data_IF_183681808289
#
_entry.id   IF_183681808289
#
_cell.length_a   1.000
_cell.length_b   1.000
_cell.length_c   1.000
_cell.angle_alpha   90.00
_cell.angle_beta   90.00
_cell.angle_gamma   90.00
#
_symmetry.space_group_name_H-M   'P 1'
#
loop_
_entity.id
_entity.type
_entity.pdbx_description
1 polymer ?
#
# COMPACT_ATOMS: atom_id res chain seq x y z
N UNK A 1 8.62 -1.18 -9.28
CA UNK A 1 7.74 -1.71 -8.81
C UNK A 1 7.39 -2.56 -10.29
N UNK A 2 6.80 -3.75 -10.61
CA UNK A 2 6.87 -5.24 -11.48
C UNK A 2 5.60 -5.58 -12.00
N UNK A 3 4.44 -4.39 -11.39
CA UNK A 3 3.16 -4.30 -11.94
C UNK A 3 3.14 -4.12 -13.93
N UNK A 4 3.17 -5.14 -14.43
CA UNK A 4 2.47 -4.78 -16.01
C UNK A 4 1.23 -5.12 -16.22
N UNK A 5 0.32 -5.53 -15.03
CA UNK A 5 -0.62 -5.21 -15.84
C UNK A 5 -1.62 -3.70 -15.08
N UNK A 6 -0.95 -3.15 -14.15
CA UNK A 6 -1.45 -1.67 -13.16
C UNK A 6 -0.19 -0.76 -13.73
N UNK A 7 -0.08 -0.09 -14.42
CA UNK A 7 0.56 0.78 -14.34
C UNK A 7 0.79 1.48 -13.37
N UNK A 8 2.52 1.98 -12.13
CA UNK A 8 2.08 2.66 -11.46
C UNK A 8 1.11 4.06 -10.95
N UNK A 9 1.73 4.72 -12.31
CA UNK A 9 0.88 6.00 -12.33
C UNK A 9 -0.82 6.25 -11.97
N UNK A 10 -1.58 4.90 -12.37
CA UNK A 10 -2.90 4.94 -11.72
C UNK A 10 -3.35 4.65 -10.21
N UNK A 11 -1.85 3.92 -9.32
CA UNK A 11 -1.94 3.89 -8.04
C UNK A 11 -1.64 5.55 -7.35
N UNK A 12 -0.64 5.99 -7.67
CA UNK A 12 -0.46 7.34 -7.66
C UNK A 12 -1.62 8.59 -7.82
N UNK A 13 -2.16 8.19 -8.95
CA UNK A 13 -3.16 9.32 -9.17
C UNK A 13 -4.20 9.00 -8.82
N UNK A 14 -5.25 7.95 -7.98
CA UNK A 14 -6.27 7.41 -6.76
C UNK A 14 -5.18 7.88 -5.42
N UNK A 15 -3.96 7.84 -5.04
CA UNK A 15 -3.72 8.31 -3.82
C UNK A 15 -3.64 9.84 -3.98
N UNK A 16 -3.42 10.80 -5.09
CA UNK A 16 -3.46 12.39 -5.24
C UNK A 16 -4.98 12.31 -4.89
N UNK A 17 -6.13 11.32 -5.26
CA UNK A 17 -7.44 12.16 -5.05
C UNK A 17 -7.95 12.01 -3.48
N UNK A 18 -7.18 11.64 -2.59
CA UNK A 18 -7.23 11.34 -1.37
C UNK A 18 -6.57 12.81 -0.45
N UNK A 19 -5.59 13.11 -1.07
CA UNK A 19 -4.94 14.65 -0.46
C UNK A 19 -5.59 15.46 0.07
N UNK A 20 -6.76 16.12 -0.87
CA UNK A 20 -7.62 16.94 0.00
C UNK A 20 -8.53 16.47 1.62
N UNK A 21 -8.61 15.39 1.48
CA UNK A 21 -9.48 14.40 2.57
C UNK A 21 -8.82 14.61 4.04
N UNK A 22 -9.16 14.38 5.04
CA UNK A 22 -9.34 13.98 6.40
C UNK A 22 -9.12 12.54 7.02
N UNK A 23 -8.79 11.73 5.36
CA UNK A 23 -8.75 10.20 5.67
C UNK A 23 -7.01 9.77 6.14
N UNK A 24 -6.73 9.48 7.05
CA UNK A 24 -5.36 9.38 6.91
C UNK A 24 -5.17 8.06 5.89
N UNK A 25 -3.80 8.31 4.82
CA UNK A 25 -4.07 8.15 3.70
C UNK A 25 -2.30 7.85 3.42
N UNK A 26 -1.94 6.61 3.00
CA UNK A 26 -0.71 6.41 2.86
C UNK A 26 -0.41 5.59 1.93
N UNK A 27 0.85 5.57 0.39
CA UNK A 27 0.89 4.36 -0.57
C UNK A 27 2.31 4.49 0.01
N UNK A 28 2.26 2.91 -0.30
CA UNK A 28 3.58 1.97 -0.47
C UNK A 28 3.75 1.36 -1.36
N UNK A 29 5.22 1.62 -1.96
CA UNK A 29 5.31 0.74 -3.17
C UNK A 29 6.25 -0.19 -2.79
N UNK A 30 6.26 -1.32 -3.26
CA UNK A 30 7.05 -2.66 -2.74
C UNK A 30 7.83 -2.96 -4.69
N UNK A 31 9.20 -2.19 -4.69
CA UNK A 31 10.09 -2.35 -5.38
C UNK A 31 9.96 -3.24 -6.45
N UNK A 32 10.12 -4.66 -5.93
CA UNK A 32 10.43 -5.82 -6.66
C UNK A 32 9.11 -6.79 -6.83
N UNK A 33 8.05 -6.27 -6.83
CA UNK A 33 6.86 -7.00 -6.85
C UNK A 33 5.92 -7.16 -7.56
N UNK A 34 5.12 -7.80 -8.56
CA UNK A 34 4.51 -7.93 -9.75
C UNK A 34 2.85 -7.53 -9.09
N UNK A 35 1.92 -8.06 -10.08
CA UNK A 35 0.51 -7.62 -10.42
C UNK A 35 -0.30 -8.39 -8.49
N UNK A 36 0.02 -9.99 -8.53
CA UNK A 36 -0.27 -10.46 -7.79
C UNK A 36 0.43 -10.38 -6.32
N UNK A 37 0.89 -9.66 -5.61
CA UNK A 37 2.30 -9.48 -4.64
C UNK A 37 1.20 -9.67 -3.48
N UNK A 38 -0.19 -9.31 -2.85
CA UNK A 38 -1.03 -9.78 -2.10
C UNK A 38 -1.47 -11.52 -1.75
N UNK A 39 -1.29 -12.10 -3.06
CA UNK A 39 -1.19 -13.63 -3.22
C UNK A 39 0.03 -15.18 -3.09
N UNK A 40 1.10 -13.78 -3.98
CA UNK A 40 1.87 -14.39 -4.44
C UNK A 40 2.92 -14.70 -2.81
N UNK A 41 4.16 -15.64 -3.59
CA UNK A 41 5.37 -16.05 -2.64
C UNK A 41 6.22 -14.45 -1.36
N UNK A 42 5.36 -13.49 -1.77
CA UNK A 42 6.11 -12.38 -1.09
C UNK A 42 4.50 -11.92 0.00
N UNK A 43 3.95 -12.05 -0.16
CA UNK A 43 2.25 -11.51 0.62
C UNK A 43 2.73 -11.47 1.78
N UNK A 44 3.84 -12.33 2.40
CA UNK A 44 4.12 -11.42 4.11
C UNK A 44 4.22 -10.46 4.18
N UNK A 45 5.24 -9.92 3.40
CA UNK A 45 6.02 -8.50 3.58
C UNK A 45 4.77 -7.19 3.10
N UNK A 46 3.88 -7.79 2.81
CA UNK A 46 2.94 -7.13 2.49
C UNK A 46 1.79 -6.98 4.03
N UNK A 47 1.62 -7.98 4.37
CA UNK A 47 1.03 -8.69 5.42
C UNK A 47 1.78 -7.47 6.56
N UNK A 48 2.80 -7.91 7.12
CA UNK A 48 3.64 -7.11 8.02
C UNK A 48 3.90 -5.92 7.76
N UNK A 49 4.01 -5.15 6.69
CA UNK A 49 3.74 -3.48 6.62
C UNK A 49 2.34 -3.27 6.82
N UNK A 50 1.52 -4.09 6.34
CA UNK A 50 -0.45 -3.46 6.54
C UNK A 50 -0.74 -3.87 8.19
N UNK A 51 -0.16 -4.72 8.97
CA UNK A 51 0.40 -4.61 10.28
C UNK A 51 1.04 -3.80 10.96
N UNK A 52 1.76 -3.39 10.66
CA UNK A 52 2.80 -2.35 11.45
C UNK A 52 2.11 -1.07 11.05
N UNK A 53 1.89 -0.53 10.02
CA UNK A 53 1.04 0.65 9.79
C UNK A 53 -0.66 0.75 10.59
N UNK A 54 -1.38 -0.38 10.69
CA UNK A 54 -2.29 -0.42 12.01
C UNK A 54 -1.68 -0.17 13.23
N UNK A 55 -1.07 -0.97 13.66
CA UNK A 55 -0.34 -0.39 15.15
C UNK A 55 -0.11 0.54 15.37
N UNK A 56 0.36 1.58 14.51
CA UNK A 56 0.86 3.07 14.51
C UNK A 56 0.12 3.87 14.69
N UNK A 57 -1.20 3.42 13.90
CA UNK A 57 -2.34 4.38 13.57
C UNK A 57 -3.60 4.20 13.95
N UNK A 58 -4.17 2.52 14.43
CA UNK A 58 -5.35 2.23 14.66
C UNK A 58 -5.34 1.95 16.11
N UNK A 59 -4.32 0.41 16.23
CA UNK A 59 -4.33 0.16 17.50
C UNK A 59 -3.37 0.86 18.72
N UNK A 60 -2.19 1.56 18.43
CA UNK A 60 -1.42 2.31 19.67
C UNK A 60 -2.15 3.60 19.51
N UNK A 61 -3.16 4.16 18.96
CA UNK A 61 -3.83 5.23 18.89
C UNK A 61 -4.66 5.43 20.50
N UNK A 62 -4.36 5.92 21.51
CA UNK A 62 -4.73 5.94 22.92
C UNK A 62 -3.90 7.08 23.35
#
# INVERSE_FOLDING_TARGET
>A
QEDLIVPDGVTRAVYKQYGDSTALTDLKQFADRGHTLVVDGGWRLVADHVLGWLDEHVVGGR
#
